data_IF_549204146201
#
_entry.id   IF_549204146201
#
_cell.length_a   1.000
_cell.length_b   1.000
_cell.length_c   1.000
_cell.angle_alpha   90.00
_cell.angle_beta   90.00
_cell.angle_gamma   90.00
#
_symmetry.space_group_name_H-M   'P 1'
#
loop_
_entity.id
_entity.type
_entity.pdbx_description
1 polymer ?
#
# COMPACT_ATOMS: atom_id res chain seq x y z
N UNK A 1 9.25 -27.95 -14.00
CA UNK A 1 9.82 -27.02 -13.51
C UNK A 1 10.69 -25.94 -13.87
N UNK A 2 11.87 -26.59 -14.43
CA UNK A 2 13.05 -25.79 -14.89
C UNK A 2 12.54 -24.74 -16.27
N UNK A 3 11.28 -25.50 -16.78
CA UNK A 3 10.74 -24.87 -18.00
C UNK A 3 10.31 -23.26 -17.70
N UNK A 4 8.99 -23.64 -16.82
CA UNK A 4 8.63 -22.57 -16.12
C UNK A 4 9.30 -21.33 -15.13
N UNK A 5 10.57 -21.40 -14.96
CA UNK A 5 11.19 -20.67 -14.26
C UNK A 5 12.05 -19.91 -15.45
N UNK A 6 12.32 -20.53 -16.37
CA UNK A 6 13.11 -19.65 -17.72
C UNK A 6 11.48 -18.87 -18.47
N UNK A 7 10.69 -19.21 -18.43
CA UNK A 7 9.47 -17.97 -18.82
C UNK A 7 9.26 -16.94 -18.01
N UNK A 8 9.32 -17.04 -16.62
CA UNK A 8 8.63 -16.39 -15.71
C UNK A 8 10.27 -15.22 -15.67
N UNK A 9 11.37 -15.68 -15.70
CA UNK A 9 12.82 -15.05 -16.09
C UNK A 9 12.78 -13.96 -17.31
N UNK A 10 12.06 -14.49 -18.44
CA UNK A 10 11.89 -14.06 -19.67
C UNK A 10 10.83 -13.00 -19.48
N UNK A 11 9.46 -13.28 -18.99
CA UNK A 11 8.65 -12.36 -18.62
C UNK A 11 9.17 -11.24 -17.87
N UNK A 12 9.76 -11.71 -16.65
CA UNK A 12 10.35 -10.52 -15.97
C UNK A 12 11.64 -9.31 -16.90
N UNK A 13 11.80 -10.05 -17.44
CA UNK A 13 12.97 -9.40 -18.47
C UNK A 13 12.57 -8.42 -19.38
N UNK A 14 11.44 -9.13 -19.96
CA UNK A 14 10.86 -8.34 -21.20
C UNK A 14 9.58 -6.92 -20.49
N UNK A 15 9.53 -7.42 -19.06
CA UNK A 15 8.78 -6.24 -18.20
C UNK A 15 9.98 -4.81 -18.17
N UNK A 16 11.21 -5.31 -17.95
CA UNK A 16 11.59 -4.97 -17.53
C UNK A 16 12.55 -3.49 -18.35
N UNK A 17 12.58 -4.58 -19.82
CA UNK A 17 13.02 -3.90 -21.50
C UNK A 17 11.83 -2.66 -21.73
N UNK A 18 10.80 -3.12 -21.52
CA UNK A 18 9.36 -2.21 -21.73
C UNK A 18 9.45 -1.38 -20.67
N UNK A 19 10.08 -0.99 -19.98
CA UNK A 19 9.74 -0.04 -18.54
C UNK A 19 10.75 1.01 -19.04
N UNK A 20 12.18 0.87 -19.82
CA UNK A 20 12.92 2.03 -20.72
C UNK A 20 12.69 2.75 -21.58
N UNK A 21 11.64 2.62 -22.30
CA UNK A 21 10.96 3.55 -23.18
C UNK A 21 9.87 5.09 -23.20
N UNK A 22 10.36 5.58 -22.63
CA UNK A 22 9.98 7.17 -22.65
C UNK A 22 10.96 8.11 -21.18
N UNK A 23 11.30 8.30 -21.50
CA UNK A 23 11.80 9.31 -20.54
C UNK A 23 11.44 11.39 -21.25
N UNK A 24 10.16 11.11 -20.81
CA UNK A 24 9.83 12.60 -20.79
C UNK A 24 8.87 13.26 -19.95
N UNK A 25 8.84 14.85 -19.36
CA UNK A 25 8.20 15.26 -18.33
C UNK A 25 8.48 14.41 -17.02
N UNK A 26 9.04 14.90 -16.44
CA UNK A 26 9.10 14.62 -14.78
C UNK A 26 7.56 14.89 -14.46
N UNK A 27 7.23 13.57 -14.08
CA UNK A 27 5.31 14.16 -13.37
C UNK A 27 5.66 15.11 -12.00
N UNK A 28 4.94 16.01 -11.56
CA UNK A 28 5.07 16.72 -10.29
C UNK A 28 4.68 15.42 -9.41
N UNK A 29 5.44 16.01 -7.88
CA UNK A 29 5.06 15.40 -7.02
C UNK A 29 3.80 15.03 -6.19
N UNK A 30 3.03 14.23 -6.03
CA UNK A 30 1.61 14.23 -5.88
C UNK A 30 1.79 13.85 -4.45
N UNK A 31 1.40 14.64 -3.05
CA UNK A 31 1.03 14.29 -1.75
C UNK A 31 -0.65 14.13 -1.56
N UNK A 32 -0.47 12.48 -0.87
CA UNK A 32 -2.07 12.04 -0.63
C UNK A 32 -2.24 12.06 0.91
N UNK A 33 -3.37 12.24 1.29
CA UNK A 33 -3.63 12.55 3.40
C UNK A 33 -4.83 11.40 2.87
N UNK A 34 -4.33 10.72 3.78
CA UNK A 34 -5.43 9.33 3.57
C UNK A 34 -6.10 9.14 5.31
N UNK A 35 -7.15 8.76 5.42
CA UNK A 35 -7.68 8.47 6.74
C UNK A 35 -8.23 6.23 5.72
N UNK A 36 -7.82 5.26 6.84
CA UNK A 36 -7.94 4.29 6.63
C UNK A 36 -9.00 3.33 7.93
N UNK A 37 -10.24 2.98 7.39
CA UNK A 37 -10.85 1.99 8.36
C UNK A 37 -10.96 0.65 8.21
N UNK A 38 -10.92 -0.40 8.69
CA UNK A 38 -10.76 -1.61 8.63
C UNK A 38 -11.09 -2.33 9.14
N UNK A 39 -11.03 -4.18 8.43
CA UNK A 39 -11.58 -4.99 10.20
C UNK A 39 -10.14 -5.89 9.90
N UNK A 40 -9.74 -6.50 10.84
CA UNK A 40 -9.12 -7.59 11.05
C UNK A 40 -9.63 -8.81 10.31
N UNK A 41 -8.68 -9.69 9.89
CA UNK A 41 -9.54 -10.68 9.00
C UNK A 41 -9.64 -12.01 9.84
N UNK A 42 -8.85 -11.94 11.42
CA UNK A 42 -9.09 -13.62 12.48
C UNK A 42 -9.45 -13.04 13.18
N UNK A 43 -10.50 -13.92 13.85
CA UNK A 43 -10.92 -13.60 14.73
C UNK A 43 -10.36 -13.78 16.57
N UNK A 44 -11.04 -12.71 17.20
CA UNK A 44 -12.10 -11.94 17.13
C UNK A 44 -11.27 -10.68 16.12
N UNK A 45 -12.71 -10.23 15.06
CA UNK A 45 -12.34 -9.19 14.10
C UNK A 45 -12.04 -7.68 14.89
N UNK A 46 -10.94 -7.61 14.35
CA UNK A 46 -10.69 -6.21 15.69
C UNK A 46 -10.93 -5.34 14.48
N UNK A 47 -11.43 -3.86 14.65
CA UNK A 47 -11.91 -2.89 14.20
C UNK A 47 -10.15 -1.57 14.22
N UNK A 48 -9.99 -1.86 12.34
CA UNK A 48 -8.53 -0.98 12.54
C UNK A 48 -9.24 0.31 12.14
N UNK A 49 -8.04 1.13 13.11
CA UNK A 49 -8.08 2.93 12.10
C UNK A 49 -6.73 2.83 11.78
N UNK A 50 -6.70 4.01 10.81
CA UNK A 50 -5.28 4.67 10.30
C UNK A 50 -5.19 5.99 9.98
N UNK A 51 -4.16 6.62 10.29
CA UNK A 51 -4.08 7.72 8.88
C UNK A 51 -3.12 7.34 8.21
N UNK A 52 -2.87 7.72 7.05
CA UNK A 52 -1.48 7.77 6.08
C UNK A 52 -1.50 8.67 5.45
N UNK A 53 0.13 8.77 5.11
CA UNK A 53 0.45 10.26 4.12
C UNK A 53 1.03 9.38 3.18
N UNK A 54 0.53 9.54 1.66
CA UNK A 54 1.39 9.18 0.70
C UNK A 54 1.62 10.09 -0.46
N UNK A 55 3.18 9.98 -0.31
CA UNK A 55 3.75 10.59 -1.89
C UNK A 55 3.51 9.99 -2.76
N UNK A 56 3.60 10.34 -4.39
CA UNK A 56 3.10 9.73 -5.38
C UNK A 56 4.21 10.45 -6.66
N UNK A 57 4.89 9.50 -7.42
CA UNK A 57 5.75 10.22 -8.28
C UNK A 57 5.67 9.45 -9.57
N UNK A 58 5.24 10.41 -10.80
CA UNK A 58 5.10 9.17 -12.08
C UNK A 58 6.53 8.73 -12.29
N UNK A 59 6.42 7.69 -13.24
CA UNK A 59 8.18 6.86 -13.42
C UNK A 59 7.55 7.15 -14.90
N UNK A 60 6.62 6.36 -15.39
CA UNK A 60 6.24 6.24 -16.69
C UNK A 60 4.64 6.37 -17.26
N UNK A 61 4.05 6.56 -18.25
CA UNK A 61 2.71 6.52 -18.62
C UNK A 61 1.84 5.58 -17.82
N UNK A 62 1.35 5.68 -17.14
CA UNK A 62 0.21 5.19 -15.77
C UNK A 62 1.03 4.33 -14.99
N UNK A 63 2.24 4.46 -14.90
CA UNK A 63 2.59 3.61 -13.51
C UNK A 63 3.53 5.03 -13.04
N UNK A 64 3.28 4.94 -11.65
CA UNK A 64 3.96 5.82 -10.56
C UNK A 64 4.50 5.01 -9.30
N UNK A 65 5.46 5.18 -8.58
CA UNK A 65 6.10 4.85 -7.74
C UNK A 65 5.20 5.54 -6.28
N UNK A 66 5.04 5.24 -5.61
CA UNK A 66 4.60 5.45 -4.52
C UNK A 66 5.34 4.83 -2.91
N UNK A 67 5.07 5.71 -2.45
CA UNK A 67 5.91 5.92 -0.61
C UNK A 67 4.52 6.50 0.35
N UNK A 68 4.45 5.64 0.83
CA UNK A 68 3.42 5.70 2.09
C UNK A 68 3.94 5.44 3.61
N UNK A 69 3.74 5.95 4.50
CA UNK A 69 4.14 6.53 5.78
C UNK A 69 2.86 6.62 6.95
N UNK A 70 2.79 6.37 7.54
CA UNK A 70 1.33 6.64 8.83
C UNK A 70 1.34 6.14 10.24
N UNK A 71 0.01 5.77 10.74
CA UNK A 71 -0.34 5.28 12.12
C UNK A 71 -1.38 4.30 11.44
N UNK A 72 -1.62 3.27 12.06
CA UNK A 72 -2.34 2.05 12.18
C UNK A 72 -2.61 2.00 13.39
N UNK A 73 -3.78 2.04 13.81
CA UNK A 73 -4.28 1.25 15.27
C UNK A 73 -5.13 0.34 15.51
N UNK A 74 -4.73 -0.71 15.91
CA UNK A 74 -5.83 -2.05 16.19
C UNK A 74 -6.37 -2.07 17.40
N UNK A 75 -8.02 -2.11 17.45
CA UNK A 75 -8.79 -1.87 18.73
C UNK A 75 -9.37 -3.14 18.72
N UNK A 76 -8.63 -4.22 19.73
CA UNK A 76 -8.82 -5.34 20.13
C UNK A 76 -10.07 -5.27 21.19
N UNK A 77 -11.18 -6.05 21.22
CA UNK A 77 -11.81 -6.51 22.25
C UNK A 77 -11.55 -7.85 23.07
N UNK A 78 -11.72 -7.39 24.44
CA UNK A 78 -11.33 -8.48 25.56
C UNK A 78 -10.12 -8.24 26.09
N UNK A 79 -9.54 -7.18 26.82
CA UNK A 79 -8.78 -7.10 27.56
C UNK A 79 -6.99 -7.18 27.63
N UNK A 80 -6.93 -7.39 26.02
CA UNK A 80 -5.41 -7.22 25.31
C UNK A 80 -4.80 -6.26 24.77
N UNK A 81 -3.76 -5.85 24.73
CA UNK A 81 -3.18 -4.36 24.63
C UNK A 81 -3.42 -4.41 22.80
N UNK A 82 -3.83 -3.14 22.95
CA UNK A 82 -4.00 -2.50 22.47
C UNK A 82 -2.83 -2.20 21.18
N UNK A 83 -2.49 -2.45 19.89
CA UNK A 83 -1.63 -2.53 18.93
C UNK A 83 -1.78 -1.55 17.53
N UNK A 84 -0.68 -0.44 18.44
CA UNK A 84 -0.33 0.73 17.06
C UNK A 84 0.99 0.28 16.27
N UNK A 85 0.90 0.41 14.86
CA UNK A 85 1.85 0.46 14.08
C UNK A 85 2.08 1.48 13.42
N UNK A 86 3.39 1.91 12.88
CA UNK A 86 3.87 3.01 12.56
C UNK A 86 4.34 2.15 10.72
N UNK A 87 3.52 2.03 9.73
CA UNK A 87 3.93 1.38 8.38
C UNK A 87 4.82 2.46 7.87
N UNK A 88 5.94 1.72 7.08
CA UNK A 88 7.09 2.98 6.20
C UNK A 88 6.99 1.90 5.07
N UNK A 89 6.08 2.19 4.09
CA UNK A 89 5.96 1.37 2.83
C UNK A 89 6.38 2.17 1.40
N UNK A 90 7.40 1.29 0.46
CA UNK A 90 7.23 1.89 -0.94
C UNK A 90 6.64 0.75 -1.99
N UNK A 91 6.26 1.59 -2.53
CA UNK A 91 5.28 0.23 -3.86
C UNK A 91 5.45 1.16 -5.17
N UNK A 92 4.78 0.80 -5.84
CA UNK A 92 4.14 0.56 -7.10
C UNK A 92 2.34 1.11 -7.30
N UNK A 93 2.02 2.36 -7.91
CA UNK A 93 0.52 2.46 -8.37
C UNK A 93 0.43 2.55 -9.97
N UNK A 94 -0.07 1.40 -10.72
CA UNK A 94 -0.40 1.27 -11.79
C UNK A 94 -1.55 1.74 -12.24
N UNK A 95 -2.53 2.21 -13.21
CA UNK A 95 -3.27 2.69 -13.80
C UNK A 95 -3.42 2.16 -15.11
N UNK A 96 -4.35 0.86 -14.80
CA UNK A 96 -4.60 0.00 -16.36
C UNK A 96 -6.24 0.54 -17.02
N UNK A 97 -6.75 1.62 -16.45
CA UNK A 97 -7.88 2.41 -17.01
C UNK A 97 -8.29 3.58 -16.36
N UNK A 98 -8.69 4.75 -17.32
CA UNK A 98 -8.55 5.97 -16.39
C UNK A 98 -9.53 5.75 -15.15
N UNK A 99 -9.17 6.10 -14.10
CA UNK A 99 -9.19 6.63 -12.69
C UNK A 99 -9.52 5.30 -11.99
N UNK A 100 -9.37 3.86 -12.18
CA UNK A 100 -9.36 3.08 -11.68
C UNK A 100 -7.49 2.57 -11.78
N UNK A 101 -7.19 2.06 -10.38
CA UNK A 101 -5.49 1.62 -10.11
C UNK A 101 -5.68 0.27 -9.60
N UNK A 102 -4.18 -0.12 -9.61
CA UNK A 102 -3.79 -1.24 -8.49
C UNK A 102 -2.49 -1.12 -8.56
N UNK A 103 -2.20 -1.44 -7.00
CA UNK A 103 -1.12 -0.52 -6.43
C UNK A 103 -0.51 -1.75 -5.86
N UNK A 104 0.65 -1.92 -5.31
CA UNK A 104 1.36 -2.92 -4.37
C UNK A 104 2.38 -1.99 -3.52
N UNK A 105 2.74 -2.32 -2.35
CA UNK A 105 3.40 -1.62 -1.38
C UNK A 105 4.30 -2.39 -0.20
N UNK A 106 4.82 -2.52 -0.13
CA UNK A 106 6.13 -2.95 0.79
C UNK A 106 6.98 -2.51 1.79
N UNK A 107 7.04 -3.18 2.92
CA UNK A 107 7.95 -2.41 3.61
C UNK A 107 8.05 -2.73 4.88
N UNK A 108 8.26 -2.00 6.24
CA UNK A 108 8.53 -2.45 7.71
C UNK A 108 7.42 -1.77 8.30
N UNK A 109 6.61 -2.27 9.18
CA UNK A 109 5.72 -1.95 10.18
C UNK A 109 6.46 -1.74 11.22
N UNK A 110 6.56 -0.78 12.14
CA UNK A 110 7.27 -0.24 13.36
C UNK A 110 6.00 -0.18 14.60
N UNK A 111 6.03 -1.44 15.60
CA UNK A 111 4.88 -1.35 16.38
C UNK A 111 5.28 -0.52 17.32
N UNK A 112 4.57 0.23 18.10
CA UNK A 112 4.35 1.40 18.99
C UNK A 112 4.51 0.61 20.14
N UNK A 113 3.33 -0.19 20.74
CA UNK A 113 3.39 -0.87 22.32
C UNK A 113 5.10 -1.50 22.15
N UNK A 114 4.94 -1.70 23.80
CA UNK A 114 5.78 -2.45 24.76
C UNK A 114 5.99 -3.79 24.07
N UNK A 115 6.77 -4.51 23.75
CA UNK A 115 7.23 -5.82 23.00
C UNK A 115 7.04 -5.76 21.52
N UNK A 116 5.91 -5.03 21.15
CA UNK A 116 6.39 -5.10 19.52
C UNK A 116 7.42 -4.37 18.87
N UNK A 117 8.12 -5.37 17.82
CA UNK A 117 9.31 -4.94 17.24
C UNK A 117 8.99 -4.60 15.59
N UNK A 118 9.89 -4.58 14.58
CA UNK A 118 9.64 -4.09 13.74
C UNK A 118 9.17 -5.39 13.07
N UNK A 119 8.11 -5.44 11.65
CA UNK A 119 7.66 -6.44 10.82
C UNK A 119 7.98 -5.94 9.51
N UNK A 120 7.73 -7.15 8.50
CA UNK A 120 7.68 -6.72 7.60
C UNK A 120 6.23 -6.48 7.14
N UNK A 121 5.81 -5.83 6.23
CA UNK A 121 4.65 -5.31 6.50
C UNK A 121 4.12 -5.23 4.38
N UNK A 122 3.54 -6.04 3.88
CA UNK A 122 3.08 -5.80 2.35
C UNK A 122 1.66 -5.29 2.21
N UNK A 123 0.57 -4.76 1.28
CA UNK A 123 -0.20 -4.14 1.18
C UNK A 123 -0.59 -4.29 -0.25
N UNK A 124 -1.12 -4.57 -0.63
CA UNK A 124 -2.00 -5.23 -2.11
C UNK A 124 -3.10 -4.18 -1.89
N UNK A 125 -3.68 -2.95 -2.81
CA UNK A 125 -4.70 -2.49 -3.25
C UNK A 125 -5.27 -2.35 -4.38
N UNK A 126 -6.35 -2.29 -4.53
CA UNK A 126 -7.38 -1.50 -5.23
C UNK A 126 -8.03 -0.13 -5.14
N UNK A 127 -8.10 0.29 -6.50
CA UNK A 127 -9.05 2.16 -6.02
C UNK A 127 -9.25 2.33 -7.40
N UNK A 128 -10.16 3.44 -6.81
CA UNK A 128 -10.63 4.45 -7.55
C UNK A 128 -10.15 6.24 -7.71
N UNK A 129 -9.72 6.78 -8.09
CA UNK A 129 -9.91 8.10 -8.19
C UNK A 129 -10.57 8.76 -8.72
N UNK A 130 -11.26 9.93 -8.18
CA UNK A 130 -12.53 10.84 -8.71
C UNK A 130 -11.71 11.94 -8.59
N UNK A 131 -12.87 12.72 -9.12
CA UNK A 131 -12.51 14.19 -9.30
C UNK A 131 -11.04 14.64 -9.17
N UNK A 132 -10.55 14.47 -9.52
CA UNK A 132 -8.73 14.20 -9.77
C UNK A 132 -8.08 14.33 -8.34
N UNK A 133 -8.41 14.74 -7.27
CA UNK A 133 -8.12 14.91 -5.45
C UNK A 133 -8.42 13.88 -4.86
N UNK A 134 -9.98 13.19 -5.17
CA UNK A 134 -10.35 11.93 -4.07
C UNK A 134 -9.94 10.60 -4.61
N UNK A 135 -9.30 9.90 -4.08
CA UNK A 135 -9.04 8.77 -4.24
C UNK A 135 -9.63 7.99 -2.93
N UNK A 136 -10.16 6.96 -3.38
CA UNK A 136 -10.71 5.81 -2.39
C UNK A 136 -10.30 4.26 -2.89
N UNK A 137 -10.01 3.60 -2.09
CA UNK A 137 -9.20 2.38 -2.18
C UNK A 137 -9.72 1.39 -1.14
N UNK A 138 -9.63 -0.04 -2.11
CA UNK A 138 -9.49 -1.23 -0.73
C UNK A 138 -8.29 -1.56 -0.69
N UNK A 139 -7.49 -1.87 0.71
CA UNK A 139 -6.11 -2.39 0.57
C UNK A 139 -6.24 -3.15 1.93
N UNK A 140 -5.48 -4.84 1.09
CA UNK A 140 -5.48 -5.52 2.28
C UNK A 140 -4.10 -5.56 2.71
N UNK A 141 -3.67 -5.63 3.99
CA UNK A 141 -2.36 -5.09 4.63
C UNK A 141 -2.49 -6.77 5.97
N UNK A 142 -0.87 -7.01 5.87
CA UNK A 142 -0.28 -8.03 6.70
C UNK A 142 0.90 -7.56 7.32
N UNK A 143 0.96 -8.20 8.48
CA UNK A 143 2.08 -8.14 9.02
C UNK A 143 3.21 -9.53 9.51
N UNK A 144 3.62 -9.92 8.59
CA UNK A 144 4.52 -11.14 8.45
C UNK A 144 4.78 -11.54 9.62
N UNK A 145 5.24 -10.70 10.68
CA UNK A 145 5.79 -11.49 12.16
C UNK A 145 4.59 -11.67 13.36
N UNK A 146 3.37 -10.94 13.14
CA UNK A 146 1.93 -10.84 13.19
C UNK A 146 0.86 -11.70 12.53
N UNK A 147 0.99 -13.23 12.83
CA UNK A 147 -0.05 -13.26 12.06
C UNK A 147 -1.61 -12.85 12.31
N UNK A 148 -1.74 -12.67 13.19
CA UNK A 148 -3.38 -11.90 13.79
C UNK A 148 -3.63 -10.57 13.21
N UNK A 149 -2.25 -9.83 12.66
CA UNK A 149 -2.66 -8.81 12.03
C UNK A 149 -3.05 -8.38 10.48
N UNK A 150 -3.67 -9.31 9.54
CA UNK A 150 -3.98 -9.64 8.55
C UNK A 150 -5.31 -8.73 9.07
N UNK A 151 -5.36 -7.30 7.98
CA UNK A 151 -6.15 -6.57 7.58
C UNK A 151 -7.23 -6.45 6.26
N UNK A 152 -8.14 -6.01 6.56
CA UNK A 152 -8.94 -5.47 5.02
C UNK A 152 -9.01 -3.87 5.19
N UNK A 153 -9.12 -3.25 4.78
CA UNK A 153 -9.37 -1.73 4.88
C UNK A 153 -9.52 -0.81 3.55
N UNK A 154 -10.57 -0.09 3.95
CA UNK A 154 -10.82 1.21 2.96
C UNK A 154 -10.27 2.54 3.35
N UNK A 155 -9.84 2.50 2.69
CA UNK A 155 -8.77 3.98 2.40
C UNK A 155 -9.26 5.19 1.57
N UNK A 156 -9.49 6.21 2.18
CA UNK A 156 -10.39 7.74 1.95
C UNK A 156 -8.83 8.34 1.45
N UNK A 157 -8.55 9.39 0.39
CA UNK A 157 -7.55 10.07 0.82
C UNK A 157 -7.75 11.49 -0.18
N UNK A 158 -7.34 12.24 -0.11
CA UNK A 158 -7.06 13.40 -0.60
C UNK A 158 -5.87 13.99 -1.02
N UNK A 159 -5.36 13.96 -2.61
CA UNK A 159 -4.33 14.05 -3.01
C UNK A 159 -4.24 15.88 -3.31
N UNK A 160 -2.80 16.21 -2.97
CA UNK A 160 -2.73 17.61 -3.79
C UNK A 160 -1.43 17.42 -4.50
N UNK A 161 -1.40 17.99 -5.63
CA UNK A 161 -0.64 18.27 -7.02
C UNK A 161 0.46 19.70 -6.24
N UNK A 162 1.98 18.90 -6.28
CA UNK A 162 3.10 20.23 -5.76
C UNK A 162 3.58 20.60 -6.94
#
# INVERSE_FOLDING_TARGET
>A
MKKLMRSAVLAVVVLATALTANAQKSDPWRLGIGVDGGLGLKTPTPFVLGGDVRLQKGIVHGLSGIFTTGYTHFFEKDNQASAGFIPVKAGLKYFPVSNFYVSAEAGAGFGVDKGLGTSFVWSPAIGYTFAKHWDVSVKYEDYTKYTETKQLALRIAYGFSL
#
